data_IF_986332974442
#
_entry.id   IF_986332974442
#
_cell.length_a   1.000
_cell.length_b   1.000
_cell.length_c   1.000
_cell.angle_alpha   90.00
_cell.angle_beta   90.00
_cell.angle_gamma   90.00
#
_symmetry.space_group_name_H-M   'P 1'
#
loop_
_entity.id
_entity.type
_entity.pdbx_description
1 polymer ?
#
# COMPACT_ATOMS: atom_id res chain seq x y z
N UNK A 1 -11.80 -1.08 -58.14
CA UNK A 1 -10.99 -1.52 -57.27
C UNK A 1 -10.36 -0.85 -56.62
N UNK A 2 -9.58 -0.68 -55.71
CA UNK A 2 -8.85 0.19 -55.07
C UNK A 2 -8.68 -0.65 -53.47
N UNK A 3 -8.23 -1.16 -52.88
CA UNK A 3 -8.27 -1.99 -51.88
C UNK A 3 -7.60 -1.19 -50.74
N UNK A 4 -8.38 -0.72 -49.69
CA UNK A 4 -7.88 -0.03 -48.80
C UNK A 4 -7.36 -0.42 -47.96
N UNK A 5 -5.71 -0.63 -47.90
CA UNK A 5 -4.71 -1.47 -47.23
C UNK A 5 -4.65 -0.87 -45.86
N UNK A 6 -5.35 -1.82 -45.14
CA UNK A 6 -5.04 -1.57 -43.58
C UNK A 6 -4.32 -1.18 -42.89
N UNK A 7 -4.41 -0.11 -42.53
CA UNK A 7 -3.21 0.78 -41.70
C UNK A 7 -2.43 0.12 -40.57
N UNK A 8 -2.08 -1.45 -40.85
CA UNK A 8 -1.82 -1.84 -39.28
C UNK A 8 -1.05 -1.26 -38.01
N UNK A 9 -1.58 -1.36 -37.12
CA UNK A 9 -0.59 -0.45 -36.22
C UNK A 9 0.36 -0.76 -36.09
N UNK A 10 1.35 -0.08 -36.27
CA UNK A 10 3.01 -0.48 -36.14
C UNK A 10 3.02 -0.74 -34.51
N UNK A 11 3.31 -2.48 -34.49
CA UNK A 11 4.00 -3.19 -32.93
C UNK A 11 4.57 -2.64 -32.00
N UNK A 12 5.41 -1.19 -32.78
CA UNK A 12 6.40 -1.13 -32.42
C UNK A 12 5.94 0.94 -31.45
N UNK A 13 4.19 1.07 -32.08
CA UNK A 13 3.61 2.44 -31.28
C UNK A 13 2.86 2.13 -29.91
N UNK A 14 3.05 1.40 -29.21
CA UNK A 14 2.30 1.07 -27.57
C UNK A 14 3.27 0.61 -26.94
N UNK A 15 4.53 0.73 -26.55
CA UNK A 15 5.36 0.46 -25.62
C UNK A 15 4.98 1.14 -24.33
N UNK A 16 3.87 1.50 -24.01
CA UNK A 16 3.61 2.14 -22.73
C UNK A 16 3.90 1.23 -21.73
N UNK A 17 5.00 0.72 -21.40
CA UNK A 17 6.12 0.32 -20.38
C UNK A 17 5.69 1.78 -19.07
N UNK A 18 4.27 1.88 -18.95
CA UNK A 18 4.13 2.37 -17.55
C UNK A 18 5.08 1.44 -17.00
N UNK A 19 6.20 2.15 -16.26
CA UNK A 19 7.06 1.56 -14.83
C UNK A 19 5.58 1.78 -13.81
N UNK A 20 4.92 1.00 -13.65
CA UNK A 20 4.35 1.67 -12.39
C UNK A 20 5.43 1.00 -11.31
N UNK A 21 6.33 1.80 -11.04
CA UNK A 21 7.52 1.64 -10.02
C UNK A 21 6.80 1.68 -8.53
N UNK A 22 6.57 0.62 -8.18
CA UNK A 22 5.67 0.45 -7.11
C UNK A 22 6.02 1.16 -5.84
N UNK A 23 4.59 1.70 -5.87
CA UNK A 23 4.86 2.80 -4.50
C UNK A 23 5.05 2.01 -3.88
N UNK A 24 6.50 2.50 -2.95
CA UNK A 24 7.11 1.61 -1.85
C UNK A 24 6.41 2.83 -0.65
N UNK A 25 5.05 2.18 0.18
CA UNK A 25 4.56 2.58 1.14
C UNK A 25 5.79 2.44 2.37
N UNK A 26 6.61 3.64 3.06
CA UNK A 26 7.19 3.03 4.02
C UNK A 26 6.10 2.27 5.69
N UNK A 27 6.84 1.73 5.94
CA UNK A 27 6.26 0.94 6.76
C UNK A 27 5.95 2.12 8.34
N UNK A 28 4.83 1.87 8.87
CA UNK A 28 4.76 2.67 9.99
C UNK A 28 5.64 2.61 10.79
N UNK A 29 6.77 3.26 11.63
CA UNK A 29 7.24 2.80 12.48
C UNK A 29 7.26 4.21 13.31
N UNK A 30 6.32 3.39 14.74
CA UNK A 30 5.83 3.82 15.72
C UNK A 30 7.11 4.15 16.37
N UNK A 31 7.56 5.63 17.20
CA UNK A 31 8.67 5.43 17.89
C UNK A 31 8.87 4.34 18.96
N UNK A 32 10.06 4.23 19.62
CA UNK A 32 10.38 3.27 20.23
C UNK A 32 9.71 3.53 21.65
N UNK A 33 9.77 4.89 22.07
CA UNK A 33 8.82 5.37 23.34
C UNK A 33 7.60 4.99 23.37
N UNK A 34 7.07 5.04 22.25
CA UNK A 34 5.48 4.49 21.91
C UNK A 34 4.97 2.90 22.21
N UNK A 35 5.84 2.31 21.57
CA UNK A 35 6.23 0.91 21.86
C UNK A 35 6.46 0.47 24.10
N UNK A 36 7.46 1.77 24.17
CA UNK A 36 7.55 1.18 25.50
C UNK A 36 6.32 1.35 26.33
N UNK A 37 5.60 2.40 25.64
CA UNK A 37 4.38 3.08 26.79
C UNK A 37 3.13 1.76 26.33
N UNK A 38 3.31 1.26 25.74
CA UNK A 38 2.18 0.32 24.91
C UNK A 38 2.25 -0.84 25.83
N UNK A 39 3.36 -0.90 26.35
CA UNK A 39 4.39 -2.58 26.61
C UNK A 39 3.54 -2.79 28.32
N UNK A 40 4.09 -1.57 28.66
CA UNK A 40 3.98 -1.03 29.96
C UNK A 40 2.36 -1.11 30.73
N UNK A 41 1.63 0.14 29.72
CA UNK A 41 0.39 -0.40 29.85
C UNK A 41 -0.42 -1.74 29.90
N UNK A 42 0.20 -2.50 28.62
CA UNK A 42 -0.69 -3.65 28.88
C UNK A 42 0.12 -4.76 29.55
N UNK A 43 1.25 -4.17 30.09
CA UNK A 43 1.35 -5.73 31.47
C UNK A 43 1.12 -4.95 32.92
N UNK A 44 0.38 -3.88 32.50
CA UNK A 44 -0.21 -3.19 34.17
C UNK A 44 -1.05 -3.05 34.03
N UNK A 45 -2.05 -2.72 33.32
CA UNK A 45 -3.44 -2.83 33.26
C UNK A 45 -4.16 -4.72 33.64
N UNK A 46 -4.61 -4.85 34.62
CA UNK A 46 -5.21 -6.06 34.58
C UNK A 46 -6.25 -6.85 33.70
N UNK A 47 -6.44 -7.83 33.60
CA UNK A 47 -6.51 -8.48 32.81
C UNK A 47 -8.44 -8.66 32.09
N UNK A 48 -8.74 -7.11 32.78
CA UNK A 48 -10.34 -6.55 31.88
C UNK A 48 -9.85 -6.41 30.61
N UNK A 49 -10.92 -6.53 29.96
CA UNK A 49 -10.99 -6.94 28.52
C UNK A 49 -11.20 -5.46 27.99
N UNK A 50 -10.35 -4.84 27.98
CA UNK A 50 -9.78 -3.59 27.22
C UNK A 50 -10.32 -3.70 25.71
N UNK A 51 -11.79 -2.99 25.18
CA UNK A 51 -11.82 -2.92 24.28
C UNK A 51 -11.20 -1.46 23.45
N UNK A 52 -10.33 -2.30 22.31
CA UNK A 52 -9.02 -1.78 22.10
C UNK A 52 -9.39 -0.89 20.58
N UNK A 53 -10.91 -1.34 20.11
CA UNK A 53 -11.47 -0.68 19.13
C UNK A 53 -12.40 -0.11 19.55
N UNK A 54 -12.46 1.24 19.25
CA UNK A 54 -13.67 2.47 19.89
C UNK A 54 -13.53 2.74 18.59
N UNK A 55 -14.91 2.62 17.88
CA UNK A 55 -15.73 2.79 16.35
C UNK A 55 -15.29 4.09 15.86
N UNK A 56 -14.97 4.24 14.53
CA UNK A 56 -14.89 5.73 14.20
C UNK A 56 -16.66 6.29 14.22
#
# INVERSE_FOLDING_TARGET
>A
SAAHRELQPSLTHNLNIGAAEGCEVEPDAAPATVLEVVVVVVLLLPLQPVNLFAPS
#
